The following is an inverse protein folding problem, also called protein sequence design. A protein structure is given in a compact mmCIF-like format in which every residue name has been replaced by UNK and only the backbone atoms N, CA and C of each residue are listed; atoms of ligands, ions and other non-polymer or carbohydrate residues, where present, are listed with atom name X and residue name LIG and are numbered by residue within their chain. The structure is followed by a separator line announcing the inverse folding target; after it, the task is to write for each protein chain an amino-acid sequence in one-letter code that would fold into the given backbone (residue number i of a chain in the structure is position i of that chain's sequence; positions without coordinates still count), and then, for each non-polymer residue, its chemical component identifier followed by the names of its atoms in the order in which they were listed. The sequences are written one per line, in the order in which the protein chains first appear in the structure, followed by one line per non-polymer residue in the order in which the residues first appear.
data_IF_399190905685
#
_entry.id   IF_399190905685
#
_cell.length_a   1.000
_cell.length_b   1.000
_cell.length_c   1.000
_cell.angle_alpha   90.00
_cell.angle_beta   90.00
_cell.angle_gamma   90.00
#
_symmetry.space_group_name_H-M   'P 1'
#
loop_
_entity.id
_entity.type
_entity.pdbx_description
1 polymer ?
#
# COMPACT_ATOMS: atom_id res chain seq x y z
N UNK A 1 -22.21 10.01 4.00
CA UNK A 1 -20.56 9.53 4.25
C UNK A 1 -19.56 10.49 3.58
N UNK A 2 -19.68 10.64 2.37
CA UNK A 2 -18.86 10.96 0.98
C UNK A 2 -18.70 12.73 1.49
N UNK A 3 -20.46 13.21 1.79
CA UNK A 3 -20.22 15.06 1.75
C UNK A 3 -18.94 15.33 2.86
N UNK A 4 -19.00 14.36 3.79
CA UNK A 4 -18.43 14.79 5.22
C UNK A 4 -17.16 14.30 4.97
N UNK A 5 -16.56 13.34 4.32
CA UNK A 5 -15.18 13.33 3.81
C UNK A 5 -14.66 13.66 3.11
N UNK A 6 -15.17 14.24 2.19
CA UNK A 6 -14.56 15.65 1.19
C UNK A 6 -14.92 16.75 1.97
N UNK A 7 -15.46 17.22 3.16
CA UNK A 7 -15.32 18.78 3.79
C UNK A 7 -13.89 18.32 4.61
N UNK A 8 -13.82 17.00 5.34
CA UNK A 8 -12.90 16.96 5.99
C UNK A 8 -11.82 16.57 5.35
N UNK A 9 -11.62 16.64 3.68
CA UNK A 9 -10.34 16.50 3.17
C UNK A 9 -10.07 17.82 3.13
N UNK A 10 -11.25 18.91 2.61
CA UNK A 10 -10.99 20.60 2.31
C UNK A 10 -10.81 21.18 3.49
N UNK A 11 -11.04 20.85 4.96
CA UNK A 11 -10.68 21.52 6.00
C UNK A 11 -9.39 20.90 6.41
N UNK A 12 -8.54 20.05 6.02
CA UNK A 12 -7.49 19.55 6.33
C UNK A 12 -6.25 20.00 5.44
N UNK A 13 -6.71 20.53 3.87
CA UNK A 13 -5.70 21.06 3.20
C UNK A 13 -5.59 22.26 3.56
N UNK A 14 -6.86 23.10 3.91
CA UNK A 14 -6.69 24.60 4.13
C UNK A 14 -6.05 24.54 5.92
N UNK A 15 -5.80 23.48 6.66
CA UNK A 15 -5.49 23.59 8.20
C UNK A 15 -4.42 23.39 8.16
N UNK A 16 -3.71 22.51 7.49
CA UNK A 16 -2.45 21.77 7.16
C UNK A 16 -1.53 21.77 6.00
N UNK A 17 -2.12 22.67 4.94
CA UNK A 17 -1.58 22.38 3.40
C UNK A 17 -1.85 21.28 2.66
N UNK A 18 -1.90 21.34 1.48
CA UNK A 18 -2.03 19.92 0.60
C UNK A 18 -1.28 19.19 0.75
N UNK A 19 0.12 18.97 1.48
CA UNK A 19 0.84 18.21 1.67
C UNK A 19 1.37 17.12 2.42
N UNK A 20 0.06 17.34 3.56
CA UNK A 20 0.98 17.44 5.38
C UNK A 20 -0.26 15.72 5.37
N UNK A 21 0.81 15.30 5.75
CA UNK A 21 0.59 13.81 6.25
C UNK A 21 -0.96 13.63 6.96
N UNK A 22 -2.00 14.54 7.62
CA UNK A 22 -3.10 14.34 7.59
C UNK A 22 -4.33 14.37 6.77
N UNK A 23 -3.63 14.84 5.48
CA UNK A 23 -4.50 15.27 4.51
C UNK A 23 -4.14 13.67 3.57
N UNK A 24 -2.89 13.13 3.58
CA UNK A 24 -2.85 12.05 2.86
C UNK A 24 -4.12 10.70 4.05
N UNK A 25 -4.07 10.89 5.04
CA UNK A 25 -5.19 9.59 5.83
C UNK A 25 -6.46 10.30 5.41
N UNK A 26 -6.93 11.36 5.31
CA UNK A 26 -8.20 11.78 4.70
C UNK A 26 -8.56 11.38 2.84
N UNK A 27 -7.36 11.29 2.03
CA UNK A 27 -7.23 10.90 1.09
C UNK A 27 -7.86 9.28 0.91
N UNK A 28 -6.98 8.47 1.69
CA UNK A 28 -6.49 7.40 1.79
C UNK A 28 -8.07 6.80 2.25
N UNK A 29 -9.05 7.79 3.16
CA UNK A 29 -10.41 7.31 3.64
C UNK A 29 -11.73 7.09 2.62
N UNK A 30 -11.41 8.74 1.96
CA UNK A 30 -12.43 8.96 0.99
C UNK A 30 -12.24 7.88 0.15
N UNK A 31 -10.49 7.45 -1.29
CA UNK A 31 -10.40 6.60 -1.75
C UNK A 31 -11.45 5.23 -1.36
N UNK A 32 -11.14 4.80 0.00
CA UNK A 32 -11.83 4.03 0.50
C UNK A 32 -13.36 3.88 0.29
N UNK A 33 -13.80 5.12 0.97
CA UNK A 33 -15.08 4.74 0.33
C UNK A 33 -15.42 4.81 -1.42
N UNK A 34 -15.03 5.50 -1.80
CA UNK A 34 -15.23 5.51 -3.57
C UNK A 34 -15.48 4.10 -3.94
N UNK A 35 -14.05 3.35 -3.32
CA UNK A 35 -13.53 1.93 -3.53
C UNK A 35 -15.03 0.79 -3.27
N UNK A 36 -15.30 1.34 -1.89
CA UNK A 36 -16.77 0.44 -1.84
C UNK A 36 -18.60 0.63 -2.57
N UNK A 37 -18.14 1.77 -2.75
CA UNK A 37 -19.31 2.40 -4.43
C UNK A 37 -18.82 2.12 -5.37
N UNK A 38 -18.20 1.45 -5.76
CA UNK A 38 -17.60 0.78 -7.15
C UNK A 38 -17.22 2.22 -8.20
N UNK A 39 -16.29 3.27 -7.14
CA UNK A 39 -15.96 4.37 -8.17
C UNK A 39 -14.37 4.26 -7.91
N UNK A 40 -14.49 3.07 -8.90
CA UNK A 40 -12.91 2.78 -8.82
C UNK A 40 -11.84 4.26 -9.63
N UNK A 41 -11.92 4.59 -10.92
CA UNK A 41 -11.70 5.39 -11.39
C UNK A 41 -11.22 6.94 -10.84
N UNK A 42 -12.28 7.21 -9.77
CA UNK A 42 -11.94 8.34 -9.23
C UNK A 42 -11.38 7.85 -7.75
N UNK A 43 -10.79 6.65 -6.92
CA UNK A 43 -10.39 6.58 -6.34
C UNK A 43 -8.69 6.59 -6.59
N UNK A 44 -8.39 6.20 -7.81
CA UNK A 44 -7.07 6.25 -7.99
C UNK A 44 -6.07 7.33 -8.12
N UNK A 45 -6.17 8.49 -8.05
CA UNK A 45 -5.74 9.48 -8.48
C UNK A 45 -5.46 10.14 -6.64
N UNK A 46 -6.44 9.85 -5.94
CA UNK A 46 -6.30 9.93 -4.69
C UNK A 46 -5.35 9.18 -3.83
N UNK A 47 -5.40 8.14 -4.33
CA UNK A 47 -4.62 7.17 -3.25
C UNK A 47 -2.87 7.32 -4.05
N UNK A 48 -2.54 7.74 -5.76
CA UNK A 48 -1.62 8.11 -5.76
C UNK A 48 -0.82 9.18 -4.88
N UNK A 49 -1.79 10.60 -4.61
CA UNK A 49 -1.56 11.69 -4.23
C UNK A 49 -1.22 11.27 -2.46
N UNK A 50 -1.70 10.55 -1.60
CA UNK A 50 -1.70 10.18 -0.64
C UNK A 50 -0.17 9.34 -0.88
N UNK A 51 0.11 8.42 -1.53
CA UNK A 51 1.67 7.78 -1.82
C UNK A 51 2.21 8.90 -1.67
N UNK A 52 2.55 10.15 -2.50
CA UNK A 52 2.72 10.54 -3.04
C UNK A 52 3.67 11.84 -1.71
N UNK A 53 2.64 12.09 -0.38
CA UNK A 53 2.65 13.21 0.08
C UNK A 53 3.40 11.93 1.27
N UNK A 54 3.16 10.82 1.63
CA UNK A 54 3.89 10.01 2.42
C UNK A 54 5.20 9.79 1.89
N UNK A 55 5.59 9.28 1.10
CA UNK A 55 7.12 9.29 0.46
C UNK A 55 8.04 10.96 0.67
N UNK A 56 6.77 11.69 0.30
CA UNK A 56 7.62 12.83 0.40
C UNK A 56 8.07 13.67 2.06
N UNK A 57 6.88 13.28 2.82
CA UNK A 57 7.15 13.48 4.20
C UNK A 57 7.62 12.47 5.30
N UNK A 58 7.74 11.19 5.10
CA UNK A 58 8.24 10.00 5.91
C UNK A 58 9.75 9.51 5.20
N UNK A 59 9.85 9.77 3.87
CA UNK A 59 11.10 8.85 3.09
C UNK A 59 10.50 7.68 2.04
N UNK A 60 10.70 7.06 1.72
CA UNK A 60 10.49 5.87 0.37
C UNK A 60 10.41 4.74 1.49
N UNK A 61 10.78 4.69 2.40
CA UNK A 61 11.06 3.20 2.87
C UNK A 61 10.14 3.45 4.74
N UNK A 62 9.43 3.93 4.72
CA UNK A 62 8.56 4.08 5.66
C UNK A 62 7.14 3.43 5.71
N UNK A 63 6.84 2.67 7.01
CA UNK A 63 6.01 2.08 6.88
C UNK A 63 4.31 2.37 6.47
N UNK A 64 4.00 3.80 6.76
CA UNK A 64 2.82 4.52 6.04
C UNK A 64 2.93 4.02 4.50
N UNK A 65 4.14 4.82 4.26
CA UNK A 65 4.20 4.23 2.43
C UNK A 65 4.01 2.96 1.99
N UNK A 66 4.18 2.27 3.08
CA UNK A 66 4.42 0.71 2.79
C UNK A 66 2.23 0.62 2.53
N UNK A 67 1.72 0.61 3.51
CA UNK A 67 0.40 0.89 3.48
C UNK A 67 -0.42 1.81 2.30
N UNK A 68 0.39 2.51 1.60
CA UNK A 68 -0.47 3.36 0.86
C UNK A 68 -0.10 3.05 -0.47
N UNK A 69 0.77 2.06 -0.85
CA UNK A 69 1.29 1.16 -1.82
C UNK A 69 0.13 -0.05 -2.25
N UNK A 70 0.55 -0.50 -0.75
CA UNK A 70 -0.81 -1.79 -0.98
C UNK A 70 -2.17 -1.68 -0.98
N UNK A 71 -2.87 -0.37 -0.59
CA UNK A 71 -4.29 0.33 -0.47
C UNK A 71 -4.20 0.49 -2.42
N UNK A 72 -3.01 1.17 -3.22
CA UNK A 72 -3.15 1.13 -4.08
C UNK A 72 -2.95 0.02 -5.30
N UNK A 73 -2.39 -0.85 -4.55
CA UNK A 73 -2.42 -2.19 -5.32
C UNK A 73 -3.22 -2.99 -5.32
N UNK A 74 -4.03 -2.95 -4.43
CA UNK A 74 -5.63 -3.61 -4.25
C UNK A 74 -6.93 -2.97 -5.17
N UNK A 75 -6.07 -1.70 -5.42
CA UNK A 75 -7.33 -1.08 -6.41
C UNK A 75 -6.89 -1.09 -7.94
N UNK A 76 -5.51 -1.49 -8.29
CA UNK A 76 -5.23 -2.04 -9.53
C UNK A 76 -5.67 -3.27 -9.28
N UNK A 77 -6.08 -4.69 -8.95
CA UNK A 77 -6.09 -5.90 -8.68
C UNK A 77 -7.41 -5.51 -8.92
N UNK A 78 -7.75 -4.78 -8.57
CA UNK A 78 -9.57 -4.76 -8.81
C UNK A 78 -9.73 -4.24 -10.10
N UNK A 79 -8.92 -3.41 -10.75
CA UNK A 79 -9.15 -2.65 -12.16
C UNK A 79 -8.49 -3.90 -13.32
N UNK A 80 -7.71 -5.16 -12.44
CA UNK A 80 -7.15 -6.15 -13.40
C UNK A 80 -5.82 -5.72 -14.09
N UNK A 81 -5.51 -4.41 -13.20
CA UNK A 81 -4.08 -3.97 -14.12
C UNK A 81 -2.99 -4.61 -12.41
N UNK A 82 -2.73 -6.00 -13.00
CA UNK A 82 -1.96 -6.83 -12.39
C UNK A 82 -0.09 -6.99 -12.31
N UNK A 83 0.22 -6.58 -13.42
CA UNK A 83 1.19 -6.01 -13.73
C UNK A 83 1.91 -5.00 -12.82
N UNK A 84 0.85 -3.69 -12.60
CA UNK A 84 1.28 -2.85 -12.23
C UNK A 84 1.10 -2.63 -10.42
N UNK A 85 0.24 -3.62 -10.19
CA UNK A 85 0.18 -4.11 -8.37
C UNK A 85 1.84 -4.72 -7.92
N UNK A 86 2.20 -5.70 -8.94
CA UNK A 86 2.76 -6.40 -8.56
C UNK A 86 3.77 -5.53 -7.95
N UNK A 87 4.58 -5.04 -8.30
CA UNK A 87 5.86 -4.04 -8.01
C UNK A 87 5.72 -3.50 -7.06
N UNK A 88 4.42 -2.52 -6.73
CA UNK A 88 3.80 -2.11 -5.53
C UNK A 88 4.03 -2.74 -4.37
N UNK A 89 3.65 -4.11 -4.50
CA UNK A 89 3.45 -5.31 -3.33
C UNK A 89 4.55 -5.47 -3.15
N UNK A 90 5.74 -6.01 -3.62
CA UNK A 90 6.87 -6.33 -4.01
C UNK A 90 7.42 -5.28 -3.05
N UNK A 91 7.47 -3.79 -3.62
CA UNK A 91 8.32 -2.69 -2.79
C UNK A 91 7.23 -2.49 -0.96
N UNK A 92 6.30 -2.67 -0.69
CA UNK A 92 5.82 -3.10 0.60
C UNK A 92 6.11 -3.87 1.18
N UNK A 93 6.17 -5.02 0.94
CA UNK A 93 6.97 -6.10 1.71
C UNK A 93 7.83 -6.03 1.91
N UNK A 94 9.18 -5.52 0.81
CA UNK A 94 10.47 -4.86 1.51
C UNK A 94 10.66 -4.21 2.12
N UNK A 95 9.42 -2.95 2.44
CA UNK A 95 9.23 -2.23 3.56
C UNK A 95 9.53 -3.12 5.26
N UNK A 96 8.19 -3.67 4.77
CA UNK A 96 7.43 -4.16 6.16
C UNK A 96 8.87 -5.29 6.64
N UNK A 97 9.26 -5.94 5.76
CA UNK A 97 10.66 -7.08 6.18
C UNK A 97 11.88 -6.01 6.99
N UNK A 98 11.97 -5.25 6.29
CA UNK A 98 13.30 -4.05 7.19
C UNK A 98 12.71 -3.67 8.14
N UNK A 99 11.32 -3.15 8.36
CA UNK A 99 11.21 -3.14 9.61
C UNK A 99 10.87 -4.19 10.72
N UNK A 100 10.37 -5.40 10.40
CA UNK A 100 10.67 -6.87 11.30
C UNK A 100 12.14 -6.44 11.64
N UNK A 101 13.19 -6.66 10.06
CA UNK A 101 14.75 -6.73 10.83
C UNK A 101 15.20 -5.75 12.13
N UNK A 102 14.56 -4.90 11.54
CA UNK A 102 15.27 -3.57 12.77
C UNK A 102 14.17 -3.51 13.92
N UNK A 103 13.20 -3.66 13.98
CA UNK A 103 12.00 -3.86 15.30
C UNK A 103 12.13 -5.04 15.93
N UNK A 104 12.89 -6.38 15.12
CA UNK A 104 12.12 -7.64 15.83
C UNK A 104 10.66 -8.04 15.88
N UNK A 105 10.02 -7.29 15.40
CA UNK A 105 8.72 -7.21 15.61
C UNK A 105 8.13 -7.11 13.85
N UNK A 106 7.28 -8.69 14.24
CA UNK A 106 6.00 -8.17 12.45
C UNK A 106 5.22 -7.18 12.50
N UNK A 107 5.34 -6.03 11.57
CA UNK A 107 4.06 -5.32 11.42
C UNK A 107 2.96 -5.98 11.32
N UNK A 108 2.01 -5.14 11.84
CA UNK A 108 0.18 -5.34 11.66
C UNK A 108 -0.23 -5.79 10.53
N UNK A 109 0.23 -5.09 9.16
CA UNK A 109 -0.13 -5.32 7.85
C UNK A 109 0.49 -6.52 7.07
N UNK A 110 1.78 -6.70 7.99
CA UNK A 110 2.19 -7.67 6.55
C UNK A 110 1.98 -9.07 6.38
N UNK A 111 1.38 -9.47 6.67
CA UNK A 111 0.52 -10.86 6.62
C UNK A 111 -0.71 -10.71 5.76
N UNK A 112 -1.46 -10.15 5.89
CA UNK A 112 -2.19 -8.82 5.12
C UNK A 112 -1.50 -8.74 3.41
N UNK A 113 -0.38 -7.67 3.50
CA UNK A 113 0.14 -7.87 2.12
C UNK A 113 1.03 -8.59 1.58
N UNK A 114 1.71 -9.75 2.84
CA UNK A 114 2.05 -11.23 1.89
C UNK A 114 1.09 -11.74 1.01
N UNK A 115 -0.32 -11.86 1.44
CA UNK A 115 -1.10 -12.72 0.69
C UNK A 115 -1.83 -11.91 -0.17
N UNK A 116 -1.88 -10.56 -0.02
CA UNK A 116 -2.36 -9.84 -1.38
C UNK A 116 -0.89 -10.15 -2.86
N UNK A 117 0.26 -10.04 -2.02
CA UNK A 117 1.44 -10.69 -3.31
C UNK A 117 1.22 -11.45 -3.85
N UNK A 118 0.90 -12.25 -2.90
CA UNK A 118 0.61 -14.40 -3.16
C UNK A 118 -0.58 -14.03 -4.41
N UNK A 119 -1.39 -13.81 -3.96
CA UNK A 119 -2.46 -13.44 -4.57
C UNK A 119 -2.17 -12.81 -5.96
N UNK A 120 -2.06 -12.03 -6.14
CA UNK A 120 -1.58 -10.84 -7.06
C UNK A 120 -0.15 -12.08 -8.14
N UNK A 121 0.71 -12.64 -7.22
CA UNK A 121 1.45 -13.31 -8.22
C UNK A 121 0.88 -14.62 -9.01
N UNK A 122 -0.36 -15.43 -8.18
CA UNK A 122 -1.09 -16.32 -8.89
C UNK A 122 -2.07 -15.77 -10.09
N UNK A 123 -2.20 -14.84 -9.85
CA UNK A 123 -3.18 -14.46 -10.81
C UNK A 123 -2.34 -13.79 -12.18
N UNK A 124 -1.46 -13.81 -11.80
CA UNK A 124 -0.30 -13.40 -12.92
C UNK A 124 0.23 -14.74 -13.82
N UNK A 125 -0.13 -15.91 -13.43
CA UNK A 125 0.04 -17.39 -13.70
C UNK A 125 1.37 -18.17 -13.10
N UNK A 126 1.49 -17.58 -11.72
CA UNK A 126 2.89 -18.29 -11.04
C UNK A 126 2.38 -19.40 -10.02
N UNK A 127 3.32 -20.50 -10.17
CA UNK A 127 2.98 -21.56 -9.60
C UNK A 127 3.06 -20.97 -8.10
N UNK A 128 2.86 -22.12 -7.30
CA UNK A 128 2.84 -22.14 -5.58
C UNK A 128 4.23 -21.91 -5.42
N UNK A 129 4.99 -23.27 -5.78
CA UNK A 129 6.46 -23.42 -5.48
C UNK A 129 7.80 -21.69 -6.49
N UNK A 130 7.19 -21.35 -6.99
CA UNK A 130 7.66 -19.86 -7.62
C UNK A 130 7.23 -18.60 -6.66
N UNK A 131 6.13 -18.65 -6.08
CA UNK A 131 5.25 -17.93 -5.00
C UNK A 131 6.72 -17.78 -3.66
N UNK A 132 6.22 -19.36 -3.61
CA UNK A 132 7.26 -18.97 -2.02
C UNK A 132 8.18 -19.29 -2.06
N UNK A 133 9.01 -19.13 -3.34
CA UNK A 133 10.84 -19.04 -3.56
C UNK A 133 10.87 -17.31 -3.68
N UNK A 134 9.83 -16.86 -4.35
CA UNK A 134 10.00 -15.05 -4.21
C UNK A 134 9.70 -14.50 -2.99
N UNK A 135 9.10 -15.41 -2.14
CA UNK A 135 8.76 -14.51 -0.77
C UNK A 135 10.23 -14.78 -0.31
N UNK A 136 10.68 -15.71 0.05
CA UNK A 136 12.01 -16.37 0.69
C UNK A 136 13.03 -15.46 0.26
N UNK A 137 13.08 -15.05 -1.11
CA UNK A 137 14.15 -14.02 -1.66
C UNK A 137 13.89 -12.61 -1.09
N UNK A 138 12.33 -12.55 -1.22
CA UNK A 138 12.38 -10.77 -0.56
C UNK A 138 12.79 -11.11 1.32
N UNK A 139 12.87 -11.65 2.05
CA UNK A 139 12.81 -11.94 3.39
C UNK A 139 14.67 -12.19 3.09
N UNK A 140 15.06 -12.50 2.64
CA UNK A 140 16.45 -13.07 2.71
C UNK A 140 17.10 -11.78 2.05
N UNK A 141 16.55 -10.76 1.32
CA UNK A 141 16.83 -9.35 1.19
C UNK A 141 16.97 -8.53 1.48
N UNK A 142 16.07 -8.73 2.51
CA UNK A 142 15.96 -7.61 4.00
C UNK A 142 16.75 -8.29 5.21
N UNK A 143 17.82 -8.81 4.88
CA UNK A 143 18.67 -9.64 5.99
C UNK A 143 17.31 -10.53 6.89
N UNK A 144 16.74 -11.06 6.58
CA UNK A 144 16.04 -12.02 7.78
C UNK A 144 16.13 -13.41 7.38
N UNK A 145 16.58 -13.94 8.37
CA UNK A 145 16.94 -15.44 7.96
C UNK A 145 15.69 -16.53 8.20
N UNK A 146 15.74 -17.57 7.44
CA UNK A 146 14.84 -18.45 8.00
C UNK A 146 15.56 -19.39 8.54
N UNK A 147 15.08 -19.66 10.07
CA UNK A 147 15.79 -20.40 11.33
C UNK A 147 15.57 -22.24 10.75
#
# INVERSE_FOLDING_TARGET
AEPLMRRALAIGENSFGPDHPHVAIRLNNLAQLLQATNRLAEAEPLLRRALAIDEHSFGPDHSNVAIDLNNLAQLLQATNRLAEAEPLLRRALSIFFDFTRRTGYEHPHLRKVTENYANTLKALGRSEADINAELRNLRAESGIRDE
#
